data_IF_221483464737
#
_entry.id   IF_221483464737
#
_cell.length_a   1.000
_cell.length_b   1.000
_cell.length_c   1.000
_cell.angle_alpha   90.00
_cell.angle_beta   90.00
_cell.angle_gamma   90.00
#
_symmetry.space_group_name_H-M   'P 1'
#
loop_
_entity.id
_entity.type
_entity.pdbx_description
1 polymer ?
#
# COMPACT_ATOMS: atom_id res chain seq x y z
N UNK A 1 1.27 3.88 -7.37
CA UNK A 1 2.94 3.52 -7.13
C UNK A 1 3.54 2.66 -8.78
N UNK A 2 4.95 3.24 -9.15
CA UNK A 2 5.44 2.44 -9.74
C UNK A 2 6.15 1.39 -9.03
N UNK A 3 6.51 0.44 -9.38
CA UNK A 3 7.59 -1.08 -8.50
C UNK A 3 8.65 -0.87 -8.06
N UNK A 4 9.14 0.31 -8.74
CA UNK A 4 10.74 0.59 -8.92
C UNK A 4 11.05 1.22 -7.80
N UNK A 5 10.40 2.80 -7.15
CA UNK A 5 10.00 3.08 -5.82
C UNK A 5 9.69 2.62 -4.45
N UNK A 6 8.65 1.38 -4.54
CA UNK A 6 8.81 1.03 -3.48
C UNK A 6 9.69 0.11 -3.07
N UNK A 7 10.90 -1.03 -4.27
CA UNK A 7 12.20 -1.42 -3.80
C UNK A 7 13.08 -0.57 -3.45
N UNK A 8 13.53 0.61 -3.51
CA UNK A 8 14.34 1.63 -3.46
C UNK A 8 14.20 2.09 -1.67
N UNK A 9 12.73 1.97 -0.96
CA UNK A 9 12.49 2.29 0.70
C UNK A 9 12.90 1.42 1.39
N UNK A 10 13.73 1.79 2.47
CA UNK A 10 14.28 1.42 3.53
C UNK A 10 12.46 0.09 4.44
N UNK A 11 12.92 -0.63 5.35
CA UNK A 11 12.13 -1.74 5.85
C UNK A 11 11.02 -0.53 6.77
N UNK A 12 11.69 0.25 7.08
CA UNK A 12 10.79 1.11 8.42
C UNK A 12 10.06 2.26 7.28
N UNK A 13 10.54 2.51 5.61
CA UNK A 13 10.12 3.54 5.37
C UNK A 13 8.16 2.84 4.19
N UNK A 14 8.76 1.51 4.05
CA UNK A 14 7.83 0.27 3.51
C UNK A 14 6.61 0.40 4.77
N UNK A 15 6.93 0.28 5.85
CA UNK A 15 6.06 -0.23 6.74
C UNK A 15 5.43 1.33 7.01
N UNK A 16 6.09 2.24 7.28
CA UNK A 16 5.26 3.76 7.57
C UNK A 16 4.21 4.06 6.20
N UNK A 17 4.82 3.82 5.09
CA UNK A 17 4.17 3.74 3.85
C UNK A 17 2.18 3.13 3.83
N UNK A 18 2.79 1.88 4.41
CA UNK A 18 1.66 0.83 4.77
C UNK A 18 0.45 1.48 5.49
N UNK A 19 1.25 1.79 6.17
CA UNK A 19 0.14 2.69 7.47
C UNK A 19 -0.59 3.95 7.24
N UNK A 20 0.26 4.37 6.27
CA UNK A 20 -0.35 6.09 5.81
C UNK A 20 -1.67 5.62 4.39
N UNK A 21 -1.15 4.09 3.46
CA UNK A 21 -2.07 3.79 3.10
C UNK A 21 -3.21 3.39 3.25
N UNK A 22 -3.35 2.44 4.37
CA UNK A 22 -4.00 2.13 5.20
C UNK A 22 -5.07 2.68 5.49
N UNK A 23 -4.50 3.96 6.53
CA UNK A 23 -5.54 5.69 6.62
C UNK A 23 -6.03 5.88 5.29
N UNK A 24 -5.25 6.21 4.53
CA UNK A 24 -6.16 6.35 3.45
C UNK A 24 -7.04 5.56 2.31
N UNK A 25 -7.22 4.21 2.65
CA UNK A 25 -7.98 3.75 2.67
C UNK A 25 -9.18 3.57 3.22
N UNK A 26 -9.05 3.72 4.63
CA UNK A 26 -10.47 3.97 5.53
C UNK A 26 -10.61 5.13 5.53
N UNK A 27 -10.56 5.96 5.15
CA UNK A 27 -10.80 7.63 4.59
C UNK A 27 -11.81 7.04 3.25
N UNK A 28 -11.44 6.83 2.25
CA UNK A 28 -11.64 6.45 1.16
C UNK A 28 -12.93 5.51 1.68
N UNK A 29 -12.67 4.46 2.12
CA UNK A 29 -14.31 3.52 2.65
C UNK A 29 -15.42 4.31 3.08
N UNK A 30 -14.80 5.41 3.88
CA UNK A 30 -15.83 5.90 4.97
C UNK A 30 -16.54 6.69 3.87
N UNK A 31 -15.77 8.21 2.41
CA UNK A 31 -16.29 8.30 1.97
C UNK A 31 -16.80 8.02 1.25
N UNK A 32 -16.97 6.72 0.76
CA UNK A 32 -17.79 5.45 -0.01
C UNK A 32 -18.78 5.48 1.00
N UNK A 33 -19.40 5.46 1.79
CA UNK A 33 -20.03 5.24 2.81
C UNK A 33 -21.15 6.28 2.44
N UNK A 34 -20.48 7.56 2.69
CA UNK A 34 -21.49 8.26 2.69
C UNK A 34 -21.43 9.28 1.11
N UNK A 35 -21.69 8.42 0.81
CA UNK A 35 -22.02 8.39 -1.12
C UNK A 35 -20.95 9.46 -2.02
N UNK A 36 -20.08 10.58 -1.16
CA UNK A 36 -19.39 11.53 -1.53
C UNK A 36 -18.44 11.17 -2.20
N UNK A 37 -18.01 9.68 -2.55
CA UNK A 37 -16.81 9.74 -3.34
C UNK A 37 -16.72 10.24 -4.68
N UNK A 38 -16.05 10.91 -4.69
CA UNK A 38 -15.39 11.76 -6.09
C UNK A 38 -15.11 10.69 -7.20
N UNK A 39 -13.82 9.65 -6.67
CA UNK A 39 -13.64 8.73 -7.38
C UNK A 39 -13.32 7.59 -6.87
N UNK A 40 -14.34 6.42 -7.41
CA UNK A 40 -13.80 5.26 -6.82
C UNK A 40 -12.41 3.91 -7.53
N UNK A 41 -12.19 4.34 -8.52
CA UNK A 41 -10.83 4.21 -9.17
C UNK A 41 -9.99 4.03 -7.84
N UNK A 42 -10.06 5.52 -6.89
CA UNK A 42 -9.06 5.27 -6.05
C UNK A 42 -8.72 4.19 -4.71
N UNK A 43 -9.95 4.12 -4.42
CA UNK A 43 -10.03 2.84 -3.67
C UNK A 43 -9.37 1.67 -3.98
N UNK A 44 -9.50 1.16 -5.67
CA UNK A 44 -8.81 0.21 -6.45
C UNK A 44 -7.41 0.85 -6.31
N UNK A 45 -7.20 1.34 -6.70
CA UNK A 45 -5.83 1.82 -6.73
C UNK A 45 -4.94 2.02 -5.24
N UNK A 46 -5.16 2.62 -4.14
CA UNK A 46 -4.76 2.38 -3.26
C UNK A 46 -5.02 0.66 -2.53
N UNK A 47 -5.90 -0.01 -2.76
CA UNK A 47 -5.77 -1.27 -2.36
C UNK A 47 -4.76 -2.00 -3.54
N UNK A 48 -4.29 -1.60 -4.53
CA UNK A 48 -3.13 -2.41 -5.72
C UNK A 48 -1.67 -1.74 -4.69
N UNK A 49 -1.61 -0.50 -4.75
CA UNK A 49 -0.52 -0.16 -3.82
C UNK A 49 -0.24 -0.94 -2.43
N UNK A 50 -1.18 -1.09 -1.38
CA UNK A 50 -1.20 -1.78 -0.11
C UNK A 50 -0.42 -3.12 -0.57
N UNK A 51 -1.27 -4.05 -1.93
CA UNK A 51 -0.29 -5.37 -2.54
C UNK A 51 0.88 -5.38 -2.84
N UNK A 52 1.40 -4.43 -3.10
CA UNK A 52 2.46 -4.35 -3.69
C UNK A 52 3.55 -4.00 -2.45
N UNK A 53 3.32 -2.89 -1.54
CA UNK A 53 4.21 -2.74 -0.71
C UNK A 53 4.45 -3.98 0.23
N UNK A 54 3.29 -4.86 -0.03
CA UNK A 54 3.19 -6.61 0.70
C UNK A 54 3.89 -7.77 0.11
N UNK A 55 3.92 -6.97 -0.78
CA UNK A 55 4.62 -8.38 -1.83
C UNK A 55 6.46 -8.11 -1.52
N UNK A 56 6.61 -6.52 -1.67
CA UNK A 56 7.88 -6.20 -1.54
C UNK A 56 8.49 -7.03 -0.42
N UNK A 57 8.09 -6.26 0.62
CA UNK A 57 8.25 -7.14 2.26
C UNK A 57 8.53 -8.32 2.36
N UNK A 58 7.79 -9.18 1.93
CA UNK A 58 7.63 -10.26 1.57
C UNK A 58 8.73 -11.04 0.66
N UNK A 59 8.84 -10.64 -0.62
CA UNK A 59 10.23 -10.51 -1.29
C UNK A 59 11.37 -10.37 -0.49
N UNK A 60 11.72 -9.38 0.62
CA UNK A 60 12.89 -9.30 1.18
C UNK A 60 12.73 -10.11 2.30
N UNK A 61 11.57 -10.70 3.42
CA UNK A 61 11.94 -11.29 4.34
C UNK A 61 12.20 -13.25 3.18
N UNK A 62 12.26 -13.41 2.67
CA UNK A 62 12.11 -14.27 1.84
C UNK A 62 13.20 -14.75 1.21
N UNK A 63 14.26 -13.28 0.98
CA UNK A 63 15.75 -13.32 0.73
C UNK A 63 16.11 -13.48 1.80
N UNK A 64 16.16 -13.18 2.78
CA UNK A 64 16.50 -13.00 4.27
C UNK A 64 16.66 -14.39 4.82
N UNK A 65 15.78 -15.27 5.00
CA UNK A 65 15.28 -16.86 5.47
C UNK A 65 15.78 -18.12 4.66
N UNK A 66 16.52 -17.47 3.23
CA UNK A 66 17.07 -18.25 2.29
C UNK A 66 18.94 -18.00 2.36
N UNK A 67 19.15 -17.32 3.81
CA UNK A 67 20.41 -17.11 3.82
C UNK A 67 20.70 -17.45 5.18
#
# INVERSE_FOLDING_TARGET
MKPKEIRELNQEELQAKLRALKEELFRLRFQLATAQLENPMRVRQVRKDIARVHTVIRERELRQDAK
#
